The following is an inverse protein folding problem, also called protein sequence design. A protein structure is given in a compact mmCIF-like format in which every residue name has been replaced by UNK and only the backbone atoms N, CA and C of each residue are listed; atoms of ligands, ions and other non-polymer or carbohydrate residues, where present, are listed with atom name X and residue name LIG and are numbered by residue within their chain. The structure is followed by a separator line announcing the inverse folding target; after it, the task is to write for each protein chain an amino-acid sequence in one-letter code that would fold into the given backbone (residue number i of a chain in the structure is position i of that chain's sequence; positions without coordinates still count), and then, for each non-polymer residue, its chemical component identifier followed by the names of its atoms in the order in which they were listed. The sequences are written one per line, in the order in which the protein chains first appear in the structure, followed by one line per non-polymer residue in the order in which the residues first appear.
data_IF_424824452394
#
_entry.id   IF_424824452394
#
_cell.length_a   1.000
_cell.length_b   1.000
_cell.length_c   1.000
_cell.angle_alpha   90.00
_cell.angle_beta   90.00
_cell.angle_gamma   90.00
#
_symmetry.space_group_name_H-M   'P 1'
#
loop_
_entity.id
_entity.type
_entity.pdbx_description
1 polymer ?
#
# COMPACT_ATOMS: atom_id res chain seq x y z
N UNK A 1 10.57 -37.22 -22.81
CA UNK A 1 11.00 -36.17 -23.64
C UNK A 1 12.77 -36.22 -23.59
N UNK A 2 13.38 -36.85 -24.87
CA UNK A 2 14.44 -37.33 -25.04
C UNK A 2 15.81 -35.95 -25.36
N UNK A 3 16.65 -35.96 -24.48
CA UNK A 3 17.37 -34.97 -24.55
C UNK A 3 18.56 -34.70 -25.67
N UNK A 4 18.69 -36.40 -25.87
CA UNK A 4 19.40 -36.66 -27.25
C UNK A 4 18.84 -36.05 -28.37
N UNK A 5 17.34 -36.11 -28.52
CA UNK A 5 16.70 -35.47 -30.03
C UNK A 5 17.20 -33.83 -29.58
N UNK A 6 17.26 -33.54 -29.02
CA UNK A 6 17.05 -32.06 -29.33
C UNK A 6 18.70 -31.80 -29.11
N UNK A 7 19.84 -32.44 -29.26
CA UNK A 7 21.47 -32.49 -29.57
C UNK A 7 21.69 -32.34 -30.93
N UNK A 8 20.44 -33.61 -31.23
CA UNK A 8 20.93 -34.12 -32.90
C UNK A 8 20.19 -32.49 -34.10
N UNK A 9 19.19 -32.06 -33.34
CA UNK A 9 18.89 -31.24 -34.59
C UNK A 9 19.16 -29.37 -34.63
N UNK A 10 20.63 -29.33 -33.26
CA UNK A 10 21.22 -28.24 -33.15
C UNK A 10 22.49 -28.46 -33.69
N UNK A 11 22.92 -29.55 -34.56
CA UNK A 11 24.19 -29.74 -35.77
C UNK A 11 25.78 -29.43 -34.86
N UNK A 12 25.48 -30.16 -33.55
CA UNK A 12 26.51 -30.21 -32.67
C UNK A 12 27.38 -31.34 -32.87
N UNK A 13 26.53 -32.40 -32.94
CA UNK A 13 27.36 -33.63 -33.28
C UNK A 13 28.75 -33.70 -33.91
N UNK A 14 29.62 -32.97 -33.81
CA UNK A 14 31.35 -32.86 -34.78
C UNK A 14 31.51 -34.37 -34.64
N UNK A 15 31.04 -34.73 -36.20
CA UNK A 15 32.18 -36.06 -36.31
C UNK A 15 33.79 -36.26 -36.37
N UNK A 16 34.42 -36.80 -35.63
CA UNK A 16 35.89 -36.73 -35.71
C UNK A 16 36.78 -37.13 -37.11
N UNK A 17 36.76 -36.20 -38.05
CA UNK A 17 37.33 -36.33 -38.84
C UNK A 17 39.09 -36.08 -38.68
N UNK A 18 39.55 -37.36 -38.83
CA UNK A 18 41.59 -37.68 -38.84
C UNK A 18 41.73 -36.07 -40.21
N UNK A 19 42.22 -35.37 -39.10
CA UNK A 19 43.24 -34.32 -39.64
C UNK A 19 44.38 -34.36 -38.71
N UNK A 20 45.97 -34.39 -38.71
CA UNK A 20 46.81 -34.28 -37.94
C UNK A 20 46.97 -32.65 -37.87
N UNK A 21 46.96 -31.91 -37.10
CA UNK A 21 47.27 -30.59 -37.05
C UNK A 21 47.07 -30.31 -35.35
N UNK A 22 48.29 -29.48 -35.07
CA UNK A 22 49.06 -29.12 -34.03
C UNK A 22 48.09 -28.64 -33.16
N UNK A 23 48.19 -29.17 -31.75
CA UNK A 23 46.74 -28.92 -31.06
C UNK A 23 47.31 -27.18 -30.22
N UNK A 24 46.76 -26.49 -30.45
CA UNK A 24 46.72 -25.17 -29.82
C UNK A 24 46.41 -24.90 -28.54
N UNK A 25 47.78 -25.59 -28.20
CA UNK A 25 47.12 -24.96 -26.39
C UNK A 25 46.65 -23.92 -25.52
N UNK A 26 47.03 -22.78 -26.57
CA UNK A 26 46.38 -21.12 -26.20
C UNK A 26 44.76 -21.59 -26.06
N UNK A 27 44.36 -22.40 -27.47
CA UNK A 27 42.96 -22.22 -26.97
C UNK A 27 42.16 -23.22 -26.07
N UNK A 28 42.90 -24.05 -25.36
CA UNK A 28 42.29 -24.63 -24.33
C UNK A 28 42.23 -24.14 -22.76
N UNK A 29 43.35 -23.45 -23.05
CA UNK A 29 43.24 -22.25 -22.06
C UNK A 29 42.44 -21.64 -21.79
N UNK A 30 42.59 -21.03 -22.75
CA UNK A 30 41.19 -19.90 -22.63
C UNK A 30 40.09 -19.84 -22.57
N UNK A 31 39.42 -21.00 -23.33
CA UNK A 31 38.39 -22.01 -22.81
C UNK A 31 38.12 -22.18 -21.12
N UNK A 32 39.09 -23.05 -21.08
CA UNK A 32 39.26 -23.11 -18.93
C UNK A 32 39.19 -22.20 -18.15
N UNK A 33 39.37 -21.21 -18.68
CA UNK A 33 39.58 -19.74 -17.94
C UNK A 33 37.90 -19.10 -18.48
N UNK A 34 37.58 -18.95 -19.34
CA UNK A 34 35.87 -18.89 -19.99
C UNK A 34 34.89 -19.51 -19.21
N UNK A 35 35.58 -20.57 -18.84
CA UNK A 35 34.38 -21.58 -17.73
C UNK A 35 34.57 -21.20 -16.49
N UNK A 36 35.62 -20.84 -15.92
CA UNK A 36 36.12 -20.87 -14.65
C UNK A 36 35.87 -19.54 -14.17
N UNK A 37 35.65 -18.61 -15.16
CA UNK A 37 35.12 -16.91 -15.18
C UNK A 37 33.54 -16.93 -14.95
N UNK A 38 32.93 -18.10 -16.18
CA UNK A 38 31.92 -18.26 -16.06
C UNK A 38 30.76 -18.71 -14.65
N UNK A 39 31.84 -19.47 -13.77
CA UNK A 39 31.53 -20.07 -12.58
C UNK A 39 31.84 -19.12 -11.56
N UNK A 40 32.36 -18.15 -11.61
CA UNK A 40 32.30 -16.97 -10.32
C UNK A 40 31.72 -15.70 -10.64
N UNK A 41 30.39 -15.89 -11.22
CA UNK A 41 29.64 -14.55 -10.90
C UNK A 41 28.12 -15.12 -10.90
N UNK A 42 28.05 -16.21 -9.88
CA UNK A 42 26.94 -16.07 -9.59
C UNK A 42 26.94 -15.64 -8.05
N UNK A 43 26.47 -14.57 -8.08
CA UNK A 43 26.36 -13.72 -7.27
C UNK A 43 26.04 -13.90 -5.63
N UNK A 44 27.10 -14.03 -4.85
CA UNK A 44 26.35 -14.29 -3.54
C UNK A 44 25.56 -13.14 -2.90
N UNK A 45 24.66 -13.74 -3.24
CA UNK A 45 23.24 -13.01 -2.63
C UNK A 45 21.98 -13.82 -1.99
N UNK A 46 23.03 -14.87 -1.97
CA UNK A 46 21.73 -16.04 -0.86
C UNK A 46 22.23 -14.98 0.26
N UNK A 47 21.63 -13.89 0.28
CA UNK A 47 21.45 -13.04 1.81
C UNK A 47 20.62 -14.56 2.48
N UNK A 48 21.55 -14.81 3.27
CA UNK A 48 20.66 -15.53 4.83
C UNK A 48 19.40 -15.33 4.98
N UNK A 49 18.61 -16.65 4.48
CA UNK A 49 17.49 -17.01 4.86
C UNK A 49 17.10 -17.22 6.44
N UNK A 50 17.18 -16.32 6.83
CA UNK A 50 15.92 -15.59 8.33
C UNK A 50 15.14 -15.31 7.50
N UNK A 51 14.05 -15.88 7.34
CA UNK A 51 12.51 -15.59 7.29
C UNK A 51 12.17 -14.65 8.13
N UNK A 52 13.00 -13.76 8.26
CA UNK A 52 12.21 -12.36 8.76
C UNK A 52 11.30 -12.07 7.49
N UNK A 53 9.64 -12.09 7.26
CA UNK A 53 8.41 -11.72 6.81
C UNK A 53 8.56 -10.42 6.95
N UNK A 54 8.85 -10.43 5.91
CA UNK A 54 8.69 -8.52 5.73
C UNK A 54 7.48 -8.13 5.81
N UNK A 55 7.56 -7.47 6.73
CA UNK A 55 5.39 -6.68 6.69
C UNK A 55 5.70 -6.14 5.62
N UNK A 56 4.16 -5.92 4.55
CA UNK A 56 4.10 -5.06 3.85
C UNK A 56 3.66 -4.07 4.62
N UNK A 57 4.15 -2.31 3.75
CA UNK A 57 4.07 -1.06 4.43
C UNK A 57 2.47 -1.18 4.26
N UNK A 58 1.91 -0.31 5.77
CA UNK A 58 0.57 0.41 5.79
C UNK A 58 0.46 1.90 5.51
N UNK A 59 0.40 2.76 5.41
CA UNK A 59 0.37 4.23 5.69
C UNK A 59 -0.82 4.84 5.62
N UNK A 60 -0.91 4.90 6.53
CA UNK A 60 -2.25 6.08 7.02
C UNK A 60 -1.97 7.84 6.96
N UNK A 61 -2.77 8.45 5.95
CA UNK A 61 -3.21 9.47 5.76
C UNK A 61 -3.83 10.36 6.19
N UNK A 62 -3.34 11.12 6.71
CA UNK A 62 -4.85 11.88 7.77
C UNK A 62 -4.67 12.77 8.54
N UNK A 63 -5.67 13.12 9.53
CA UNK A 63 -5.88 13.79 10.72
C UNK A 63 -5.64 13.21 11.76
N UNK A 64 -6.45 13.94 13.18
CA UNK A 64 -6.49 13.27 14.42
C UNK A 64 -6.77 11.52 14.58
N UNK A 65 -7.75 11.51 13.64
CA UNK A 65 -8.33 10.16 13.58
C UNK A 65 -7.25 8.91 12.87
N UNK A 66 -6.48 9.06 11.92
CA UNK A 66 -5.20 8.21 11.84
C UNK A 66 -3.74 8.70 12.53
N UNK A 67 -4.16 9.72 13.20
CA UNK A 67 -2.95 9.70 14.42
C UNK A 67 -2.88 8.72 15.48
N UNK A 68 -4.29 8.72 15.90
CA UNK A 68 -4.33 8.46 17.20
C UNK A 68 -4.82 7.21 17.25
N UNK A 69 -4.97 6.26 16.00
CA UNK A 69 -5.20 5.13 15.62
C UNK A 69 -4.36 4.36 16.11
N UNK A 70 -4.46 3.07 17.16
CA UNK A 70 -3.32 2.12 17.75
C UNK A 70 -3.42 1.03 16.50
N UNK A 71 -2.90 1.56 15.50
CA UNK A 71 -2.43 0.26 14.21
C UNK A 71 -1.71 -0.22 14.62
N UNK A 72 -0.64 -0.36 15.21
CA UNK A 72 0.61 -1.04 15.64
C UNK A 72 -0.20 -2.33 16.15
N UNK A 73 -0.67 -2.11 17.56
CA UNK A 73 -1.40 -3.30 17.95
C UNK A 73 -2.83 -3.78 17.45
N UNK A 74 -3.16 -3.03 16.30
CA UNK A 74 -4.80 -3.49 15.54
C UNK A 74 -4.08 -3.77 14.01
N UNK A 75 -3.01 -3.44 13.77
CA UNK A 75 -2.77 -4.36 12.38
C UNK A 75 -0.85 -4.88 12.94
N UNK A 76 -1.38 -5.73 13.85
CA UNK A 76 0.56 -6.28 13.91
C UNK A 76 0.97 -6.88 12.73
N UNK A 77 0.66 -7.46 11.55
CA UNK A 77 0.64 -7.99 10.25
C UNK A 77 1.53 -7.36 9.55
N UNK A 78 1.38 -5.60 9.54
CA UNK A 78 1.90 -4.50 8.69
C UNK A 78 3.09 -4.02 9.41
N UNK A 79 3.69 -3.15 8.70
CA UNK A 79 4.79 -2.55 9.20
C UNK A 79 4.29 -0.89 8.46
N UNK A 80 3.60 0.01 9.82
CA UNK A 80 2.40 1.06 9.87
C UNK A 80 3.63 2.15 9.81
N UNK A 81 2.62 2.89 9.12
CA UNK A 81 3.11 4.60 9.27
C UNK A 81 2.38 5.63 8.70
N UNK A 82 2.09 6.39 10.28
CA UNK A 82 1.53 7.39 10.51
C UNK A 82 1.89 8.39 9.64
N UNK A 83 1.32 8.99 8.32
CA UNK A 83 1.50 10.46 7.94
C UNK A 83 0.59 11.02 7.90
N UNK A 84 -0.07 10.94 9.62
CA UNK A 84 -1.30 11.90 10.17
C UNK A 84 -0.82 12.73 11.08
N UNK A 85 -1.44 13.83 11.49
CA UNK A 85 -1.60 14.96 12.66
C UNK A 85 -2.72 14.95 12.74
N UNK A 86 -2.80 15.61 14.50
CA UNK A 86 -4.51 16.27 14.85
C UNK A 86 -4.43 17.53 14.09
N UNK A 87 -5.99 18.05 13.98
CA UNK A 87 -6.67 19.12 13.44
C UNK A 87 -6.09 19.29 12.01
N UNK A 88 -5.32 18.61 11.32
CA UNK A 88 -5.05 19.14 10.01
C UNK A 88 -6.43 18.65 8.79
N UNK A 89 -6.63 19.80 8.22
CA UNK A 89 -7.56 20.48 7.33
C UNK A 89 -7.14 19.76 5.67
N UNK A 90 -7.70 19.18 4.98
CA UNK A 90 -7.43 18.56 4.18
C UNK A 90 -6.10 19.39 2.72
N UNK A 91 -6.09 20.59 3.06
CA UNK A 91 -4.85 20.73 2.13
C UNK A 91 -4.04 20.19 2.98
N UNK A 92 -3.79 20.27 4.19
CA UNK A 92 -2.35 20.09 5.36
C UNK A 92 -1.95 18.74 5.16
N UNK A 93 -3.10 17.65 4.39
CA UNK A 93 -3.27 16.34 4.57
C UNK A 93 -2.49 16.24 2.87
N UNK A 94 -2.81 16.96 2.18
CA UNK A 94 -2.40 17.09 0.45
C UNK A 94 -1.11 16.93 0.61
N UNK A 95 -0.65 18.32 1.50
CA UNK A 95 0.40 18.77 1.37
C UNK A 95 1.84 17.75 1.95
N UNK A 96 0.91 17.29 2.90
CA UNK A 96 1.89 16.28 4.08
C UNK A 96 1.69 14.78 2.93
N UNK A 97 1.21 14.51 1.80
CA UNK A 97 1.20 13.17 0.86
C UNK A 97 2.44 13.85 -0.26
N UNK A 98 2.64 15.18 -1.21
CA UNK A 98 3.08 16.03 -1.94
C UNK A 98 4.54 15.38 -0.95
N UNK A 99 4.83 16.12 -0.04
CA UNK A 99 6.22 16.01 0.45
C UNK A 99 6.43 14.44 1.12
N UNK A 100 5.92 13.39 1.02
CA UNK A 100 6.40 11.90 1.22
C UNK A 100 7.25 11.61 0.37
N UNK A 101 8.24 10.52 0.55
CA UNK A 101 8.94 10.31 -0.42
C UNK A 101 8.80 8.43 -0.78
N UNK A 102 7.72 8.17 0.58
CA UNK A 102 7.97 6.75 0.84
C UNK A 102 7.14 5.93 -0.38
N UNK A 103 7.42 4.32 -0.62
CA UNK A 103 6.38 3.89 -1.42
C UNK A 103 6.05 2.51 -0.45
N UNK A 104 4.46 2.16 -0.60
CA UNK A 104 3.69 1.64 0.75
C UNK A 104 3.30 0.69 -0.42
N UNK A 105 2.78 -0.01 0.30
CA UNK A 105 1.66 -1.98 -0.26
C UNK A 105 0.80 -1.39 -0.07
N UNK A 106 0.20 -0.25 1.45
CA UNK A 106 -1.39 -0.23 1.53
C UNK A 106 -1.04 1.41 2.03
N UNK A 107 -1.90 2.15 1.28
CA UNK A 107 -2.42 3.44 2.09
C UNK A 107 -4.40 3.62 2.11
N UNK A 108 -4.10 4.61 3.23
CA UNK A 108 -5.42 4.53 3.80
C UNK A 108 -5.58 6.16 3.72
N UNK A 109 -6.73 6.73 3.11
CA UNK A 109 -6.45 8.29 3.16
C UNK A 109 -8.49 8.77 4.74
N UNK A 110 -7.69 9.72 5.16
CA UNK A 110 -9.10 9.95 5.94
C UNK A 110 -8.64 11.45 6.17
N UNK A 111 -9.84 12.06 6.12
CA UNK A 111 -10.20 13.21 6.65
C UNK A 111 -11.26 14.47 5.94
N UNK A 112 -11.12 15.96 6.22
CA UNK A 112 -12.42 16.90 5.74
C UNK A 112 -13.48 17.27 6.69
N UNK A 113 -13.24 16.42 8.13
CA UNK A 113 -13.99 17.26 8.80
C UNK A 113 -13.64 18.35 9.74
N UNK A 114 -12.19 18.55 9.89
CA UNK A 114 -11.12 19.69 10.55
C UNK A 114 -11.86 20.85 9.25
N UNK A 115 -11.86 20.68 8.24
CA UNK A 115 -12.09 22.26 6.79
C UNK A 115 -13.41 23.05 7.57
N UNK A 116 -14.01 22.15 8.53
CA UNK A 116 -15.28 22.68 8.88
C UNK A 116 -15.86 23.15 10.03
N UNK A 117 -14.07 23.20 10.98
CA UNK A 117 -14.55 23.39 12.21
C UNK A 117 -14.74 24.62 12.32
N UNK A 118 -16.18 24.79 12.88
CA UNK A 118 -16.76 26.23 13.75
C UNK A 118 -17.33 26.53 12.53
N UNK A 119 -17.70 26.10 11.58
CA UNK A 119 -18.70 25.89 10.21
C UNK A 119 -20.01 24.46 10.34
N UNK A 120 -21.28 25.16 10.58
CA UNK A 120 -21.89 24.24 11.23
C UNK A 120 -22.81 23.90 10.29
N UNK A 121 -23.15 25.10 8.85
CA UNK A 121 -23.74 25.30 7.66
C UNK A 121 -23.35 25.48 6.70
N UNK A 122 -22.40 24.41 6.52
CA UNK A 122 -21.55 24.03 5.23
C UNK A 122 -22.39 24.06 3.68
N UNK A 123 -21.80 25.21 2.63
CA UNK A 123 -22.48 24.65 1.66
C UNK A 123 -21.93 24.10 0.88
N UNK A 124 -22.07 23.32 -0.35
CA UNK A 124 -22.13 22.41 -1.07
C UNK A 124 -20.61 22.69 -2.12
N UNK A 125 -20.52 23.97 -2.13
CA UNK A 125 -19.22 24.63 -2.91
C UNK A 125 -18.15 24.51 -2.18
N UNK A 126 -18.13 24.56 -0.88
CA UNK A 126 -17.23 24.07 0.28
C UNK A 126 -16.95 22.78 0.30
N UNK A 127 -17.64 21.90 0.51
CA UNK A 127 -17.75 20.62 0.61
C UNK A 127 -17.11 20.04 -0.92
N UNK A 128 -17.56 20.52 -1.86
CA UNK A 128 -17.08 20.05 -3.47
C UNK A 128 -15.87 20.57 -3.42
N UNK A 129 -15.18 21.40 -2.96
CA UNK A 129 -13.50 22.14 -2.45
C UNK A 129 -12.97 21.22 -2.05
N UNK A 130 -13.52 20.66 -0.72
CA UNK A 130 -12.70 19.44 0.27
C UNK A 130 -12.41 18.35 -0.46
N UNK A 131 -13.49 17.93 -1.20
CA UNK A 131 -13.49 16.63 -1.45
C UNK A 131 -12.88 16.44 -3.08
N UNK A 132 -12.38 17.63 -3.61
CA UNK A 132 -11.53 17.71 -4.91
C UNK A 132 -10.49 18.08 -4.53
N UNK A 133 -10.10 17.99 -2.76
CA UNK A 133 -8.51 18.51 -2.81
C UNK A 133 -8.12 16.65 -2.23
N UNK A 134 -9.15 16.13 -1.56
CA UNK A 134 -9.35 14.46 -1.21
C UNK A 134 -8.83 13.94 -2.71
N UNK A 135 -9.61 14.10 -3.60
CA UNK A 135 -9.33 13.56 -4.51
C UNK A 135 -7.58 13.65 -5.49
N UNK A 136 -7.48 14.71 -5.01
CA UNK A 136 -5.67 15.34 -5.86
C UNK A 136 -5.11 14.58 -4.98
N UNK A 137 -5.03 14.22 -3.40
CA UNK A 137 -4.41 13.63 -2.60
C UNK A 137 -4.58 12.46 -2.82
N UNK A 138 -5.66 11.49 -2.99
CA UNK A 138 -5.76 10.37 -3.70
C UNK A 138 -4.44 9.70 -5.25
N UNK A 139 -4.54 10.93 -6.05
CA UNK A 139 -3.88 11.28 -7.45
C UNK A 139 -2.68 10.86 -7.26
N UNK A 140 -1.97 11.98 -5.93
CA UNK A 140 -0.30 11.77 -5.41
C UNK A 140 0.25 10.56 -4.97
N UNK A 141 -0.76 9.99 -4.43
CA UNK A 141 -1.23 8.50 -3.43
C UNK A 141 -0.73 7.42 -4.49
N UNK A 142 -1.40 7.38 -5.81
CA UNK A 142 -1.26 6.38 -6.96
C UNK A 142 0.20 6.20 -7.09
N UNK A 143 1.24 7.38 -7.15
CA UNK A 143 2.65 7.45 -7.27
C UNK A 143 2.92 6.60 -5.81
N UNK A 144 2.75 6.36 -5.37
CA UNK A 144 3.00 6.26 -3.90
C UNK A 144 2.68 4.51 -3.54
N UNK A 145 1.54 4.21 -3.58
CA UNK A 145 0.80 2.87 -2.89
C UNK A 145 0.37 2.47 -4.06
N UNK A 146 0.56 1.09 -3.84
CA UNK A 146 0.39 -0.31 -4.66
C UNK A 146 -1.51 -0.28 -4.19
N UNK A 147 -1.85 0.03 -3.23
CA UNK A 147 -3.37 -0.22 -3.34
C UNK A 147 -3.52 0.88 -1.90
N UNK A 148 -5.05 1.80 -2.36
CA UNK A 148 -5.37 2.75 -1.64
C UNK A 148 -6.82 2.34 -1.38
N UNK A 149 -6.88 2.47 0.09
CA UNK A 149 -8.25 2.56 0.92
C UNK A 149 -9.28 4.14 1.31
N UNK A 150 -10.03 4.41 0.88
CA UNK A 150 -10.17 5.63 1.45
C UNK A 150 -11.19 5.26 2.64
N UNK A 151 -11.43 5.99 3.48
CA UNK A 151 -12.21 5.78 4.93
C UNK A 151 -13.08 7.28 5.26
N UNK A 152 -14.24 7.02 4.89
CA UNK A 152 -15.22 7.98 4.76
C UNK A 152 -15.43 8.79 6.38
N UNK A 153 -16.23 9.41 6.55
CA UNK A 153 -16.10 9.95 8.04
C UNK A 153 -17.30 8.60 8.27
N UNK A 154 -17.39 8.45 9.97
CA UNK A 154 -18.63 8.09 10.25
C UNK A 154 -19.79 9.36 11.10
N UNK A 155 -20.84 9.06 11.51
CA UNK A 155 -21.94 9.43 12.16
C UNK A 155 -21.02 10.24 13.46
N UNK A 156 -20.98 11.82 13.22
CA UNK A 156 -20.18 12.80 13.99
C UNK A 156 -21.25 12.92 15.04
N UNK A 157 -21.44 13.75 16.22
CA UNK A 157 -21.89 14.26 17.29
C UNK A 157 -21.83 15.73 17.59
N UNK A 158 -22.86 16.49 17.76
CA UNK A 158 -22.20 17.90 18.16
C UNK A 158 -21.03 17.97 19.53
N UNK A 159 -20.13 18.32 19.70
CA UNK A 159 -19.47 19.86 18.51
C UNK A 159 -19.06 19.54 17.43
N UNK A 160 -18.90 18.53 16.91
CA UNK A 160 -18.61 18.49 15.53
C UNK A 160 -19.55 18.88 14.67
N UNK A 161 -18.80 19.19 13.18
CA UNK A 161 -19.39 19.45 12.01
C UNK A 161 -20.38 18.21 11.14
N UNK A 162 -21.43 18.16 12.05
CA UNK A 162 -22.58 16.94 11.54
C UNK A 162 -22.62 17.01 10.13
N UNK A 163 -23.57 18.24 9.82
CA UNK A 163 -24.14 18.35 8.47
C UNK A 163 -23.05 18.31 7.33
N UNK A 164 -21.52 18.97 8.00
CA UNK A 164 -20.35 18.62 6.66
C UNK A 164 -19.88 17.11 6.32
N UNK A 165 -20.06 16.61 7.67
CA UNK A 165 -19.57 15.17 7.71
C UNK A 165 -20.75 14.22 7.18
N UNK A 166 -21.73 14.57 6.68
CA UNK A 166 -22.61 13.93 5.88
C UNK A 166 -22.94 14.37 4.56
N UNK A 167 -22.63 15.51 3.90
CA UNK A 167 -22.33 16.17 2.79
C UNK A 167 -20.82 15.41 2.34
N UNK A 168 -19.91 15.42 2.65
CA UNK A 168 -18.60 15.07 2.38
C UNK A 168 -18.82 13.48 1.99
N UNK A 169 -19.43 12.31 3.10
CA UNK A 169 -19.95 11.17 2.20
C UNK A 169 -20.42 10.79 1.49
N UNK A 170 -21.85 11.95 1.12
CA UNK A 170 -22.61 11.56 0.41
C UNK A 170 -21.29 12.19 -1.14
N UNK A 171 -21.18 13.14 -1.23
CA UNK A 171 -20.18 13.74 -2.43
C UNK A 171 -18.69 13.08 -2.54
N UNK A 172 -18.55 12.12 -1.59
CA UNK A 172 -17.17 11.26 -1.91
C UNK A 172 -17.93 9.80 -2.27
N UNK A 173 -19.32 9.66 -1.89
CA UNK A 173 -19.41 8.24 -2.34
C UNK A 173 -20.04 8.14 -3.99
N UNK A 174 -20.13 9.47 -4.68
CA UNK A 174 -20.78 9.83 -5.82
C UNK A 174 -19.13 10.40 -6.42
N UNK A 175 -18.41 10.52 -6.16
CA UNK A 175 -17.39 11.06 -6.99
C UNK A 175 -16.07 9.64 -6.95
N UNK A 176 -15.85 9.00 -5.60
CA UNK A 176 -14.53 8.03 -5.18
C UNK A 176 -15.44 6.58 -5.92
N UNK A 177 -15.62 6.28 -6.96
CA UNK A 177 -15.88 4.82 -7.32
C UNK A 177 -15.07 3.68 -8.10
N UNK A 178 -13.94 4.81 -8.57
CA UNK A 178 -12.90 4.02 -8.56
C UNK A 178 -12.14 3.49 -7.95
N UNK A 179 -12.04 3.58 -6.80
CA UNK A 179 -11.01 3.36 -5.59
C UNK A 179 -12.21 2.40 -4.08
N UNK A 180 -11.66 1.62 -3.37
CA UNK A 180 -11.89 1.15 -2.80
C UNK A 180 -12.40 2.26 -1.24
N UNK A 181 -13.65 1.90 -0.64
CA UNK A 181 -14.16 3.03 0.43
C UNK A 181 -15.03 2.07 1.26
N UNK A 182 -14.54 2.57 2.90
CA UNK A 182 -14.81 2.63 4.37
C UNK A 182 -15.85 2.81 4.14
N UNK A 183 -17.15 2.92 4.49
CA UNK A 183 -18.25 3.59 5.06
C UNK A 183 -18.76 2.90 6.07
N UNK A 184 -17.95 3.90 7.32
CA UNK A 184 -18.85 3.46 8.64
C UNK A 184 -19.95 3.97 9.53
N UNK A 185 -20.54 4.71 8.53
CA UNK A 185 -21.54 5.59 9.23
C UNK A 185 -22.50 4.29 9.83
N UNK A 186 -22.87 3.09 9.36
CA UNK A 186 -23.32 2.24 10.21
C UNK A 186 -23.11 1.03 11.15
N UNK A 187 -21.26 1.67 11.08
CA UNK A 187 -20.44 0.61 11.86
C UNK A 187 -20.15 1.54 12.78
N UNK A 188 -20.46 2.83 13.25
CA UNK A 188 -19.79 2.98 14.52
C UNK A 188 -21.09 3.85 14.76
N UNK A 189 -21.18 3.75 16.29
CA UNK A 189 -22.21 4.33 16.75
C UNK A 189 -21.76 5.21 18.23
N UNK A 190 -23.04 6.07 18.56
CA UNK A 190 -22.49 7.24 19.49
C UNK A 190 -21.84 6.75 20.81
N UNK A 191 -22.24 5.37 21.17
CA UNK A 191 -21.51 5.37 22.26
C UNK A 191 -19.75 4.70 22.19
N UNK A 192 -19.45 4.51 20.92
CA UNK A 192 -18.28 4.65 20.58
C UNK A 192 -17.68 5.69 20.44
N UNK A 193 -18.12 6.81 21.02
CA UNK A 193 -17.18 8.21 20.64
C UNK A 193 -16.84 9.07 21.60
N UNK A 194 -15.23 9.56 21.78
CA UNK A 194 -14.97 10.09 23.14
C UNK A 194 -15.87 11.33 23.36
N UNK A 195 -15.88 12.23 22.28
CA UNK A 195 -16.20 13.46 22.28
C UNK A 195 -16.97 13.80 21.44
N UNK A 196 -18.11 12.91 20.94
CA UNK A 196 -18.84 13.44 19.63
C UNK A 196 -18.24 12.81 18.24
N UNK A 197 -16.38 12.92 17.68
CA UNK A 197 -15.84 12.63 16.74
C UNK A 197 -14.78 11.54 16.99
N UNK A 198 -13.89 11.51 17.87
CA UNK A 198 -12.97 10.71 18.28
C UNK A 198 -13.51 9.49 18.78
N UNK A 199 -12.63 7.98 18.07
CA UNK A 199 -13.24 7.40 18.31
C UNK A 199 -12.73 6.28 19.40
N UNK A 200 -13.53 5.50 20.66
CA UNK A 200 -12.89 4.78 21.92
C UNK A 200 -12.28 3.77 21.05
N UNK A 201 -11.78 2.98 22.05
CA UNK A 201 -11.01 1.83 21.76
C UNK A 201 -11.94 0.50 21.32
N UNK A 202 -13.09 0.45 21.77
CA UNK A 202 -14.15 -0.03 20.74
C UNK A 202 -14.32 0.06 19.23
N UNK A 203 -14.42 1.80 19.16
CA UNK A 203 -14.47 1.87 18.13
C UNK A 203 -13.49 2.04 16.89
N UNK A 204 -12.31 1.85 17.17
CA UNK A 204 -11.23 1.72 16.59
C UNK A 204 -11.12 0.03 16.57
N UNK A 205 -11.13 -0.93 17.12
CA UNK A 205 -11.51 -2.20 16.82
C UNK A 205 -12.07 -2.93 16.05
N UNK A 206 -13.59 -2.57 16.04
CA UNK A 206 -14.63 -2.14 14.93
C UNK A 206 -14.42 -1.77 13.81
N UNK A 207 -13.73 -0.53 13.66
CA UNK A 207 -13.07 0.07 12.24
C UNK A 207 -12.02 -0.98 11.72
N UNK A 208 -10.98 -1.38 12.90
CA UNK A 208 -9.94 -2.40 12.44
C UNK A 208 -10.40 -3.25 11.48
N UNK A 209 -11.25 -4.06 12.53
CA UNK A 209 -11.46 -5.44 11.60
C UNK A 209 -12.01 -5.03 10.23
N UNK A 210 -12.77 -4.14 9.96
CA UNK A 210 -13.44 -3.75 8.86
C UNK A 210 -12.40 -3.63 7.64
N UNK A 211 -11.53 -2.44 8.60
CA UNK A 211 -10.37 -2.42 7.37
C UNK A 211 -9.35 -3.89 7.04
N UNK A 212 -9.20 -4.69 8.08
CA UNK A 212 -8.39 -5.89 8.18
C UNK A 212 -8.90 -6.84 7.16
N UNK A 213 -10.61 -6.82 7.42
CA UNK A 213 -11.27 -7.96 6.32
C UNK A 213 -10.86 -7.28 4.74
N UNK A 214 -11.25 -6.56 4.94
CA UNK A 214 -10.96 -5.47 3.05
C UNK A 214 -9.40 -5.61 3.05
N UNK A 215 -8.43 -5.45 3.45
CA UNK A 215 -6.77 -5.75 3.35
C UNK A 215 -6.64 -7.35 2.90
N UNK A 216 -7.53 -7.67 3.56
CA UNK A 216 -7.60 -9.55 3.01
C UNK A 216 -8.15 -10.17 1.99
N UNK A 217 -9.17 -9.22 1.60
CA UNK A 217 -9.97 -9.86 0.11
C UNK A 217 -9.22 -9.35 -0.50
N UNK A 218 -8.43 -8.01 -0.56
CA UNK A 218 -7.54 -7.33 -1.79
C UNK A 218 -6.37 -6.84 -1.79
N UNK A 219 -5.89 -8.33 -1.04
CA UNK A 219 -3.91 -8.55 -0.67
C UNK A 219 -3.93 -9.91 -0.87
N UNK A 220 -4.88 -10.77 -1.11
CA UNK A 220 -4.34 -12.16 -1.13
C UNK A 220 -3.20 -12.77 -1.18
N UNK A 221 -2.14 -12.49 -2.23
CA UNK A 221 -1.21 -12.77 -2.64
C UNK A 221 -0.07 -12.55 -0.81
N UNK A 222 -0.38 -11.35 -0.30
CA UNK A 222 -0.04 -11.02 0.87
C UNK A 222 0.00 -11.99 2.12
N UNK A 223 -1.32 -12.51 1.75
CA UNK A 223 -1.97 -13.80 2.93
C UNK A 223 -1.31 -15.04 2.61
N UNK A 224 -0.97 -15.53 1.23
CA UNK A 224 -0.21 -16.38 0.88
C UNK A 224 1.09 -17.07 1.51
N UNK A 225 1.60 -15.63 1.47
CA UNK A 225 3.05 -15.84 2.22
C UNK A 225 3.14 -15.86 3.42
N UNK A 226 2.31 -15.91 4.38
CA UNK A 226 1.76 -16.23 5.63
C UNK A 226 1.30 -17.98 6.04
N UNK A 227 0.79 -18.33 4.69
CA UNK A 227 0.48 -19.93 5.03
C UNK A 227 1.63 -20.88 4.50
#
# INVERSE_FOLDING_TARGET
MNIIYFLEKLGLLFSPSKTRGVFNRFSVFVLAMSLLLGACVIDQDTHSKKSKLYKPSFALFGDSISAFWPVEEQFPEFETYKKAFPGRRTYEIQEAAKNDTGKYRSCMLNGGVNDFLNNFEPTWEEVDATVQRQLKTLEILNDRCDYIIVLNVWSVQLPWPVKAASMINLEMKKKVTFLPRIDPEDLIHNEMLLDGGHLTDEGYGILSQRVREYLRASLPEFWLEFL
#
